data_IF_715853475860
#
_entry.id   IF_715853475860
#
_cell.length_a   1.000
_cell.length_b   1.000
_cell.length_c   1.000
_cell.angle_alpha   90.00
_cell.angle_beta   90.00
_cell.angle_gamma   90.00
#
_symmetry.space_group_name_H-M   'P 1'
#
loop_
_entity.id
_entity.type
_entity.pdbx_description
1 polymer ?
#
# COMPACT_ATOMS: atom_id res chain seq x y z
N UNK A 1 38.46 -42.91 -46.00
CA UNK A 1 37.23 -42.93 -45.16
C UNK A 1 37.34 -42.43 -43.75
N UNK A 2 36.88 -40.95 -43.02
CA UNK A 2 37.27 -41.04 -41.79
C UNK A 2 35.82 -41.09 -40.79
N UNK A 3 35.92 -41.52 -39.69
CA UNK A 3 35.26 -41.59 -38.56
C UNK A 3 34.78 -40.29 -37.93
N UNK A 4 33.76 -40.33 -37.00
CA UNK A 4 32.88 -39.76 -36.09
C UNK A 4 32.10 -38.85 -35.98
N UNK A 5 31.02 -39.76 -35.44
CA UNK A 5 30.40 -39.42 -34.29
C UNK A 5 29.67 -38.14 -34.06
N UNK A 6 28.29 -38.40 -33.31
CA UNK A 6 27.67 -37.64 -32.35
C UNK A 6 25.82 -37.56 -32.72
N UNK A 7 25.05 -37.72 -31.07
CA UNK A 7 23.79 -37.19 -31.24
C UNK A 7 23.24 -38.57 -30.55
N UNK A 8 22.65 -38.15 -29.17
CA UNK A 8 21.65 -37.70 -28.50
C UNK A 8 20.20 -37.83 -28.57
N UNK A 9 20.19 -38.75 -27.39
CA UNK A 9 19.07 -38.87 -26.71
C UNK A 9 17.23 -38.53 -27.09
N UNK A 10 16.51 -39.82 -26.71
CA UNK A 10 15.46 -39.34 -26.92
C UNK A 10 14.72 -40.25 -25.35
N UNK A 11 14.37 -39.55 -24.65
CA UNK A 11 13.10 -40.13 -23.43
C UNK A 11 12.01 -38.78 -23.66
N UNK A 12 10.79 -39.85 -23.86
CA UNK A 12 9.44 -39.38 -23.07
C UNK A 12 9.18 -39.33 -22.03
N UNK A 13 8.78 -38.08 -21.58
CA UNK A 13 8.55 -37.66 -20.49
C UNK A 13 7.33 -37.01 -20.03
N UNK A 14 5.87 -37.78 -20.26
CA UNK A 14 4.77 -37.43 -19.83
C UNK A 14 4.46 -36.60 -18.43
N UNK A 15 3.94 -35.48 -18.45
CA UNK A 15 3.83 -34.84 -17.74
C UNK A 15 2.16 -34.40 -17.23
N UNK A 16 2.04 -35.45 -16.69
CA UNK A 16 0.71 -35.34 -15.41
C UNK A 16 0.86 -34.28 -14.75
N UNK A 17 0.23 -33.05 -14.92
CA UNK A 17 -0.04 -32.09 -13.71
C UNK A 17 -1.30 -32.60 -12.72
N UNK A 18 -0.69 -33.18 -11.85
CA UNK A 18 -1.62 -33.85 -10.96
C UNK A 18 -1.74 -32.34 -9.82
N UNK A 19 -3.53 -31.92 -9.83
CA UNK A 19 -3.66 -30.77 -8.37
C UNK A 19 -3.21 -31.58 -7.54
N UNK A 20 -2.52 -30.66 -6.12
CA UNK A 20 -2.09 -31.16 -5.44
C UNK A 20 -2.73 -29.49 -4.15
N UNK A 21 -3.65 -30.42 -3.80
CA UNK A 21 -4.48 -29.07 -2.36
C UNK A 21 -3.19 -28.47 -1.79
N UNK A 22 -3.59 -27.07 -1.65
CA UNK A 22 -3.11 -26.33 -0.84
C UNK A 22 -3.34 -26.79 0.86
N UNK A 23 -2.89 -27.02 1.70
CA UNK A 23 -3.17 -27.44 2.79
C UNK A 23 -3.53 -25.88 3.61
N UNK A 24 -4.80 -26.14 3.32
CA UNK A 24 -6.08 -25.20 4.28
C UNK A 24 -5.40 -25.20 6.08
N UNK A 25 -4.81 -25.01 6.76
CA UNK A 25 -4.36 -25.50 8.09
C UNK A 25 -4.27 -24.16 8.38
N UNK A 26 -5.30 -22.76 9.09
CA UNK A 26 -4.99 -21.94 9.98
C UNK A 26 -4.31 -22.54 11.34
N UNK A 27 -3.90 -22.35 12.16
CA UNK A 27 -3.84 -22.57 13.39
C UNK A 27 -5.08 -22.25 14.17
N UNK A 28 -6.35 -22.88 14.69
CA UNK A 28 -7.13 -22.54 15.51
C UNK A 28 -6.74 -21.87 16.87
N UNK A 29 -6.22 -20.99 17.64
CA UNK A 29 -6.23 -20.41 18.46
C UNK A 29 -7.05 -20.51 19.26
N UNK A 30 -8.31 -21.35 19.85
CA UNK A 30 -9.32 -20.99 21.18
C UNK A 30 -8.94 -20.27 22.08
N UNK A 31 -8.89 -18.80 21.29
CA UNK A 31 -9.24 -18.20 22.40
C UNK A 31 -10.44 -18.37 23.31
N UNK A 32 -10.83 -18.08 24.78
CA UNK A 32 -12.17 -18.09 25.18
C UNK A 32 -12.62 -16.65 25.33
N UNK A 33 -13.58 -16.36 24.77
CA UNK A 33 -14.40 -15.53 24.87
C UNK A 33 -13.94 -14.92 26.39
N UNK A 34 -13.44 -13.42 26.64
CA UNK A 34 -13.60 -12.40 27.88
C UNK A 34 -14.58 -11.34 28.36
N UNK A 35 -15.28 -11.43 29.30
CA UNK A 35 -16.37 -10.61 29.13
C UNK A 35 -15.76 -9.29 29.48
N UNK A 36 -16.06 -8.30 28.53
CA UNK A 36 -16.06 -7.10 28.28
C UNK A 36 -17.54 -5.90 28.69
N UNK A 37 -16.98 -5.33 29.84
CA UNK A 37 -18.51 -4.48 30.75
C UNK A 37 -19.22 -3.84 29.18
N UNK A 38 -20.22 -4.15 28.81
CA UNK A 38 -21.12 -3.41 27.51
C UNK A 38 -21.59 -2.12 28.23
N UNK A 39 -20.81 -0.77 27.61
CA UNK A 39 -21.39 -0.07 27.66
C UNK A 39 -22.20 0.23 26.78
N UNK A 40 -23.65 0.95 26.84
CA UNK A 40 -24.57 0.91 26.12
C UNK A 40 -24.56 2.40 25.49
N UNK A 41 -25.55 2.89 24.37
CA UNK A 41 -25.24 3.42 23.21
C UNK A 41 -25.58 5.49 23.76
N UNK A 42 -25.14 6.24 23.73
CA UNK A 42 -25.45 7.32 24.07
C UNK A 42 -23.89 8.70 23.64
N UNK A 43 -24.53 9.20 22.43
CA UNK A 43 -23.61 10.09 22.38
C UNK A 43 -22.26 10.17 21.24
N UNK A 44 -21.63 10.83 20.31
CA UNK A 44 -20.24 10.20 20.06
C UNK A 44 -18.80 10.71 20.93
N UNK A 45 -18.93 10.13 22.09
CA UNK A 45 -17.49 10.65 22.59
C UNK A 45 -16.65 10.10 21.37
N UNK A 46 -16.24 11.30 20.92
CA UNK A 46 -14.50 11.21 19.70
C UNK A 46 -13.99 9.97 20.21
N UNK A 47 -13.53 9.28 19.20
CA UNK A 47 -12.90 7.87 19.72
C UNK A 47 -11.80 8.13 20.64
N UNK A 48 -10.90 9.34 20.33
CA UNK A 48 -10.09 9.31 21.05
C UNK A 48 -10.04 9.54 22.67
N UNK A 49 -12.05 9.78 23.09
CA UNK A 49 -12.38 10.04 24.57
C UNK A 49 -12.65 8.72 25.29
N UNK A 50 -12.38 7.11 24.27
CA UNK A 50 -13.29 6.38 24.75
C UNK A 50 -12.37 5.59 26.16
N UNK A 51 -11.30 5.68 25.58
CA UNK A 51 -10.06 5.40 26.62
C UNK A 51 -9.11 6.50 26.44
N UNK A 52 -8.46 6.43 28.15
CA UNK A 52 -7.60 7.24 28.48
C UNK A 52 -5.96 6.90 27.87
N UNK A 53 -5.11 7.82 27.68
CA UNK A 53 -3.75 7.43 27.35
C UNK A 53 -3.32 6.45 28.09
N UNK A 54 -3.44 6.43 29.54
CA UNK A 54 -2.98 4.91 30.42
C UNK A 54 -3.70 4.21 30.62
N UNK A 55 -4.51 4.16 30.10
CA UNK A 55 -5.90 2.99 29.99
C UNK A 55 -5.50 1.81 29.24
N UNK A 56 -4.56 0.43 29.93
CA UNK A 56 -4.73 -0.57 29.10
C UNK A 56 -3.73 -2.07 30.33
N UNK A 57 -2.89 -2.37 29.95
CA UNK A 57 -1.57 -3.55 30.19
C UNK A 57 -0.64 -2.86 29.92
N UNK A 58 -0.04 -3.71 30.24
CA UNK A 58 1.49 -3.94 29.11
C UNK A 58 2.00 -4.31 28.17
N UNK A 59 2.64 -3.51 27.60
CA UNK A 59 3.06 -4.31 26.01
C UNK A 59 3.93 -6.05 26.34
N UNK A 60 3.68 -6.91 25.38
CA UNK A 60 4.21 -8.03 25.84
C UNK A 60 5.17 -8.60 25.12
N UNK A 61 6.37 -9.64 25.21
CA UNK A 61 7.36 -9.72 24.49
C UNK A 61 6.99 -11.41 23.39
N UNK A 62 6.71 -11.21 21.94
CA UNK A 62 6.37 -12.54 21.80
C UNK A 62 7.35 -12.71 20.45
N UNK A 63 7.36 -14.11 20.46
CA UNK A 63 8.42 -14.47 19.30
C UNK A 63 8.22 -14.01 17.91
N UNK A 64 8.74 -13.91 17.23
CA UNK A 64 9.48 -13.18 15.98
C UNK A 64 8.09 -14.32 14.88
N UNK A 65 7.31 -13.43 14.17
CA UNK A 65 6.27 -14.16 13.27
C UNK A 65 6.30 -13.51 12.01
N UNK A 66 6.71 -13.94 11.10
CA UNK A 66 6.36 -12.94 9.59
C UNK A 66 4.81 -13.42 9.13
N UNK A 67 4.23 -12.59 9.14
CA UNK A 67 2.89 -12.75 8.10
C UNK A 67 2.76 -11.95 7.05
N UNK A 68 2.12 -12.99 6.03
CA UNK A 68 1.59 -11.87 4.88
C UNK A 68 0.24 -11.31 4.59
N UNK A 69 0.22 -10.13 4.50
CA UNK A 69 -1.57 -9.54 5.01
C UNK A 69 -2.02 -8.95 2.92
N UNK A 70 -2.61 -8.95 2.86
CA UNK A 70 -3.29 -8.18 1.43
C UNK A 70 -2.66 -7.56 0.95
N UNK A 71 -2.30 -7.99 -0.39
CA UNK A 71 -1.82 -7.52 -2.26
C UNK A 71 -0.06 -7.51 -1.38
N UNK A 72 0.73 -9.01 -0.66
CA UNK A 72 1.22 -9.10 -0.62
C UNK A 72 1.87 -8.59 0.60
N UNK A 73 1.38 -7.93 1.57
CA UNK A 73 2.34 -7.05 2.27
C UNK A 73 2.79 -7.80 3.69
N UNK A 74 3.95 -7.71 3.56
CA UNK A 74 4.76 -8.84 4.54
C UNK A 74 5.32 -8.07 6.08
N UNK A 75 5.28 -8.80 7.39
CA UNK A 75 5.33 -7.65 8.33
C UNK A 75 5.70 -8.73 9.21
N UNK A 76 6.41 -8.19 10.13
CA UNK A 76 6.82 -9.13 11.67
C UNK A 76 5.30 -8.54 12.89
N UNK A 77 4.16 -10.32 12.46
CA UNK A 77 3.30 -9.59 13.29
C UNK A 77 3.05 -9.41 14.77
N UNK A 78 4.23 -10.62 15.05
CA UNK A 78 4.47 -10.28 16.53
C UNK A 78 4.61 -8.97 16.90
N UNK A 79 5.23 -7.80 16.61
CA UNK A 79 5.07 -6.42 16.40
C UNK A 79 3.63 -5.71 16.74
N UNK A 80 2.62 -6.35 16.38
CA UNK A 80 0.96 -5.73 16.37
C UNK A 80 0.45 -6.29 17.56
N UNK A 81 0.72 -8.17 17.65
CA UNK A 81 0.26 -8.70 18.63
C UNK A 81 1.10 -8.63 20.08
N UNK A 82 2.05 -8.03 19.96
CA UNK A 82 2.83 -7.54 21.00
C UNK A 82 2.41 -6.36 22.02
N UNK A 83 1.39 -5.24 21.22
CA UNK A 83 0.74 -3.97 21.48
C UNK A 83 -0.98 -4.16 21.99
N UNK A 84 -1.59 -5.80 21.63
CA UNK A 84 -3.11 -6.17 21.50
C UNK A 84 -3.62 -5.65 22.80
N UNK A 85 -2.85 -5.87 24.04
CA UNK A 85 -3.57 -5.73 25.43
C UNK A 85 -2.96 -3.96 26.00
N UNK A 86 -2.34 -3.62 25.36
CA UNK A 86 -1.19 -2.13 25.93
C UNK A 86 -1.72 -0.92 25.76
N UNK A 87 -1.77 -0.43 26.94
CA UNK A 87 -2.37 1.06 26.92
C UNK A 87 -1.84 2.18 25.89
N UNK A 88 -2.28 2.97 25.59
CA UNK A 88 -1.70 4.39 24.58
C UNK A 88 -0.22 4.39 25.19
N UNK A 89 0.11 4.71 26.22
CA UNK A 89 1.61 4.95 26.57
C UNK A 89 2.55 3.85 26.39
N UNK A 90 2.07 2.61 26.63
CA UNK A 90 2.66 1.08 26.52
C UNK A 90 3.25 1.10 25.01
N UNK A 91 2.00 1.15 24.03
CA UNK A 91 2.19 1.32 22.66
C UNK A 91 3.15 1.97 22.80
N UNK A 92 3.23 3.21 22.59
CA UNK A 92 4.28 4.48 22.51
C UNK A 92 5.93 4.04 22.80
N UNK A 93 5.74 3.33 23.80
CA UNK A 93 6.96 3.21 24.73
C UNK A 93 7.64 2.09 23.88
N UNK A 94 6.79 0.67 23.22
CA UNK A 94 7.21 -0.17 22.67
C UNK A 94 7.27 0.06 21.08
N UNK A 95 6.47 1.33 20.57
CA UNK A 95 7.10 1.43 19.23
C UNK A 95 8.41 2.09 19.20
N UNK A 96 8.62 3.30 20.24
CA UNK A 96 10.08 3.48 20.19
C UNK A 96 11.22 3.10 20.94
N UNK A 97 10.86 2.09 21.12
CA UNK A 97 12.00 1.34 21.72
C UNK A 97 12.38 -0.11 20.75
N UNK A 98 10.87 -0.90 20.95
CA UNK A 98 11.42 -2.15 19.38
C UNK A 98 11.22 -1.53 18.40
N UNK A 99 10.10 -1.07 17.67
CA UNK A 99 10.63 -0.37 16.46
C UNK A 99 11.61 0.63 16.21
N UNK A 100 12.35 1.02 16.90
CA UNK A 100 13.36 2.30 17.16
C UNK A 100 12.56 3.74 16.39
N UNK A 101 11.34 3.56 16.34
CA UNK A 101 11.06 4.98 15.87
C UNK A 101 10.87 6.08 16.62
N UNK A 102 10.72 7.16 16.49
CA UNK A 102 10.79 8.74 17.24
C UNK A 102 8.42 8.84 16.90
N UNK A 103 8.14 9.00 18.20
CA UNK A 103 6.96 9.44 17.72
C UNK A 103 7.05 10.74 18.54
N UNK A 104 6.22 12.00 17.77
CA UNK A 104 5.82 13.34 18.16
C UNK A 104 4.61 13.90 18.29
N UNK A 105 4.40 14.80 18.87
CA UNK A 105 2.80 15.52 18.44
C UNK A 105 3.34 16.80 18.00
N UNK A 106 2.20 17.08 16.50
CA UNK A 106 1.99 18.70 15.49
C UNK A 106 2.04 19.57 16.44
N UNK A 107 1.78 19.13 17.80
CA UNK A 107 0.64 20.88 18.50
C UNK A 107 -0.26 21.50 17.74
N UNK A 108 -0.95 20.85 17.04
CA UNK A 108 -2.54 21.32 17.00
C UNK A 108 -3.68 21.05 18.23
N UNK A 109 -4.38 21.94 18.79
CA UNK A 109 -4.95 22.16 19.37
C UNK A 109 -6.37 22.01 19.04
N UNK A 110 -6.45 20.89 18.40
CA UNK A 110 -7.95 21.32 17.92
C UNK A 110 -9.09 19.82 17.99
N UNK A 111 -9.36 19.87 19.96
CA UNK A 111 -10.22 18.43 20.44
C UNK A 111 -10.29 18.63 21.91
N UNK A 112 -11.13 18.09 22.23
CA UNK A 112 -11.93 18.14 23.73
C UNK A 112 -10.95 17.03 24.58
N UNK A 113 -10.24 15.89 23.64
CA UNK A 113 -9.98 15.18 23.92
C UNK A 113 -8.35 14.56 23.83
N UNK A 114 -7.65 15.54 24.34
CA UNK A 114 -6.02 15.77 23.82
C UNK A 114 -5.23 14.24 24.66
N UNK A 115 -5.32 12.92 23.58
CA UNK A 115 -5.17 11.64 24.11
C UNK A 115 -3.69 11.35 23.79
N UNK A 116 -2.82 12.42 23.31
CA UNK A 116 -0.98 12.30 23.21
C UNK A 116 -0.84 14.01 23.40
N UNK A 117 -1.12 14.28 24.40
CA UNK A 117 -0.79 15.75 24.98
C UNK A 117 0.25 15.37 25.91
N UNK A 118 0.85 14.39 26.51
CA UNK A 118 2.10 14.03 27.21
C UNK A 118 3.30 13.97 26.33
N UNK A 119 3.15 13.39 25.13
CA UNK A 119 3.91 13.17 24.00
C UNK A 119 4.70 14.63 23.51
N UNK A 120 6.19 14.72 23.24
CA UNK A 120 7.05 15.97 22.77
C UNK A 120 5.88 16.23 21.89
N UNK A 121 6.53 17.71 21.48
CA UNK A 121 6.42 18.39 20.57
C UNK A 121 7.01 18.23 19.07
N UNK A 122 6.84 18.54 17.71
CA UNK A 122 7.48 17.89 16.93
C UNK A 122 8.74 19.28 16.60
N UNK A 123 9.52 18.67 16.64
CA UNK A 123 11.11 19.87 16.09
C UNK A 123 10.27 20.45 14.96
N UNK A 124 11.01 21.44 14.92
CA UNK A 124 10.26 22.65 13.67
C UNK A 124 10.36 22.08 11.83
N UNK A 125 11.58 20.88 11.81
CA UNK A 125 12.08 20.39 10.67
C UNK A 125 10.34 19.21 10.42
N UNK A 126 10.20 18.96 11.41
CA UNK A 126 9.08 17.96 11.41
C UNK A 126 7.57 18.79 11.12
N UNK A 127 7.29 19.62 12.02
CA UNK A 127 6.50 20.47 11.58
C UNK A 127 6.35 20.97 10.38
N UNK A 128 7.19 21.84 9.49
CA UNK A 128 6.88 22.20 8.18
C UNK A 128 6.26 20.64 7.44
N UNK A 129 7.19 19.53 7.41
CA UNK A 129 6.27 18.47 6.94
C UNK A 129 5.31 17.82 7.17
N UNK A 130 4.34 17.83 8.34
CA UNK A 130 3.33 17.88 8.90
C UNK A 130 2.13 19.15 8.16
N UNK A 131 2.78 20.62 8.55
CA UNK A 131 2.07 21.59 7.70
C UNK A 131 1.76 21.14 6.07
N UNK A 132 2.38 20.92 5.71
CA UNK A 132 2.70 20.62 3.70
C UNK A 132 1.64 19.59 3.90
N UNK A 133 1.55 18.46 4.72
CA UNK A 133 1.07 17.57 4.79
C UNK A 133 -0.81 17.52 5.17
N UNK A 134 -0.72 18.50 5.71
CA UNK A 134 -2.19 18.81 6.31
C UNK A 134 -2.74 19.90 5.22
N UNK A 135 -1.70 21.25 4.75
CA UNK A 135 -2.19 21.85 3.66
C UNK A 135 -2.20 21.54 2.18
N UNK A 136 -2.36 20.26 2.11
CA UNK A 136 -2.58 19.30 0.87
C UNK A 136 -4.03 18.75 0.90
N UNK A 137 -4.51 19.21 1.90
CA UNK A 137 -6.25 18.59 2.56
C UNK A 137 -7.28 19.73 2.33
N UNK A 138 -7.17 19.57 0.91
CA UNK A 138 -8.21 20.82 0.51
C UNK A 138 -9.74 20.92 0.92
N UNK A 139 -9.76 21.64 2.58
CA UNK A 139 -10.67 21.61 3.36
C UNK A 139 -11.87 20.86 3.14
N UNK A 140 -11.23 19.77 3.28
CA UNK A 140 -12.05 18.96 3.45
C UNK A 140 -11.90 17.61 3.93
N UNK A 141 -11.01 17.03 4.56
CA UNK A 141 -10.49 16.19 5.44
C UNK A 141 -9.36 16.90 6.68
N UNK A 142 -8.97 16.11 7.81
CA UNK A 142 -7.83 16.08 8.99
C UNK A 142 -7.00 15.42 8.73
N UNK A 143 -6.04 15.25 8.82
CA UNK A 143 -4.61 14.86 9.43
C UNK A 143 -4.74 14.22 10.53
N UNK A 144 -4.39 13.19 10.59
CA UNK A 144 -4.42 12.81 12.12
C UNK A 144 -3.35 12.15 12.58
N UNK A 145 -2.53 11.58 11.54
CA UNK A 145 -1.49 10.78 11.72
C UNK A 145 -0.25 11.25 10.40
N UNK A 146 1.13 10.92 10.57
CA UNK A 146 1.98 10.61 9.38
C UNK A 146 3.12 10.03 9.29
N UNK A 147 3.15 8.93 9.56
CA UNK A 147 4.74 8.15 9.61
C UNK A 147 5.46 8.63 8.01
N UNK A 148 6.44 8.92 8.52
CA UNK A 148 7.97 9.02 7.89
C UNK A 148 8.92 8.15 8.19
N UNK A 149 9.15 7.61 6.93
CA UNK A 149 10.34 6.55 6.79
C UNK A 149 12.12 6.89 6.80
N UNK A 150 12.71 5.99 7.47
CA UNK A 150 13.99 6.19 7.47
C UNK A 150 14.23 6.79 5.95
N UNK A 151 15.74 7.79 5.89
CA UNK A 151 15.69 8.80 5.33
C UNK A 151 15.10 9.23 4.49
N UNK A 152 13.56 9.95 4.80
CA UNK A 152 13.15 10.46 4.14
C UNK A 152 13.10 11.74 3.18
N UNK A 153 12.70 12.21 1.86
CA UNK A 153 13.39 13.07 1.60
C UNK A 153 13.94 14.59 1.18
N UNK A 154 12.78 14.51 2.47
CA UNK A 154 12.85 15.98 3.14
C UNK A 154 13.58 16.22 4.30
N UNK A 155 14.28 15.33 5.41
CA UNK A 155 15.01 15.03 6.27
C UNK A 155 15.60 13.57 6.31
N UNK A 156 16.99 13.57 5.39
CA UNK A 156 17.79 12.36 4.93
C UNK A 156 18.52 12.02 5.78
N UNK A 157 18.63 11.14 6.47
CA UNK A 157 19.31 10.62 7.59
C UNK A 157 18.83 10.53 9.30
N UNK A 158 17.76 10.84 8.78
CA UNK A 158 16.83 10.90 10.41
C UNK A 158 16.18 9.39 10.56
N UNK A 159 15.79 9.06 11.66
CA UNK A 159 15.10 7.56 12.01
C UNK A 159 13.73 7.35 11.66
N UNK A 160 13.04 6.18 11.62
CA UNK A 160 11.99 6.59 10.86
C UNK A 160 10.95 7.63 12.10
N UNK A 161 9.96 7.79 11.75
CA UNK A 161 9.04 8.60 12.78
C UNK A 161 7.76 8.73 12.45
N UNK A 162 7.00 8.86 13.09
CA UNK A 162 5.71 9.13 13.88
C UNK A 162 5.11 10.91 14.13
N UNK A 163 4.23 11.53 13.53
CA UNK A 163 3.78 12.54 13.74
C UNK A 163 2.25 12.39 14.20
N UNK A 164 1.44 12.69 14.87
CA UNK A 164 0.40 12.68 15.76
C UNK A 164 -0.38 13.76 15.69
N UNK A 165 -1.97 14.06 15.65
CA UNK A 165 -2.65 15.32 16.33
C UNK A 165 -2.78 14.84 17.43
N UNK A 166 -3.05 16.13 18.48
CA UNK A 166 -3.10 15.66 19.74
C UNK A 166 -3.99 14.88 20.39
N UNK A 167 -5.13 15.42 19.74
CA UNK A 167 -6.79 15.08 19.76
C UNK A 167 -7.17 13.99 19.24
N UNK A 168 -6.02 12.99 18.51
CA UNK A 168 -6.32 11.59 17.43
C UNK A 168 -6.27 10.56 18.77
N UNK A 169 -6.29 8.99 18.60
CA UNK A 169 -6.00 8.10 19.40
C UNK A 169 -5.11 6.65 19.65
N UNK A 170 -5.70 5.70 19.69
CA UNK A 170 -4.77 4.56 19.65
C UNK A 170 -4.79 3.91 18.44
N UNK A 171 -6.01 3.74 17.76
CA UNK A 171 -6.11 3.54 16.74
C UNK A 171 -4.91 3.98 15.27
N UNK A 172 -4.79 5.67 15.00
CA UNK A 172 -4.25 6.31 14.51
C UNK A 172 -2.35 5.63 14.73
N UNK A 173 -2.09 5.53 15.92
CA UNK A 173 -0.95 5.33 16.12
C UNK A 173 -0.94 3.96 15.36
N UNK A 174 -1.67 2.85 16.12
CA UNK A 174 -1.54 1.43 15.86
C UNK A 174 -1.19 1.31 13.60
N UNK A 175 -1.96 2.34 12.98
CA UNK A 175 -2.15 2.59 11.62
C UNK A 175 -0.52 2.75 11.52
N UNK A 176 -0.20 4.16 11.53
CA UNK A 176 0.91 4.68 11.30
C UNK A 176 1.96 3.60 11.96
N UNK A 177 2.11 2.98 12.39
CA UNK A 177 3.20 2.02 13.48
C UNK A 177 3.06 0.68 12.13
N UNK A 178 1.95 0.25 11.46
CA UNK A 178 1.76 -0.88 10.34
C UNK A 178 2.44 -0.45 9.34
N UNK A 179 2.43 0.91 8.73
CA UNK A 179 3.55 1.23 7.55
C UNK A 179 4.68 1.50 8.07
N UNK A 180 5.30 1.14 9.14
CA UNK A 180 6.70 1.24 9.83
C UNK A 180 7.02 -0.42 9.59
N UNK A 181 5.72 -1.72 10.23
CA UNK A 181 6.29 -2.50 9.77
C UNK A 181 6.42 -2.64 8.12
N UNK A 182 5.47 -2.56 7.40
CA UNK A 182 5.38 -2.37 6.08
C UNK A 182 7.26 -2.13 5.71
N UNK A 183 7.58 -1.37 5.65
CA UNK A 183 8.92 -0.26 5.24
C UNK A 183 10.07 -0.76 5.44
N UNK A 184 10.13 -1.72 7.09
CA UNK A 184 11.21 -2.72 7.78
C UNK A 184 11.05 -3.77 6.49
N UNK A 185 10.48 -4.24 6.30
CA UNK A 185 10.31 -5.73 5.25
C UNK A 185 10.67 -5.19 4.01
N UNK A 186 9.95 -3.92 3.34
CA UNK A 186 10.57 -3.41 1.85
C UNK A 186 11.82 -3.46 2.04
N UNK A 187 12.24 -2.60 3.23
CA UNK A 187 14.05 -2.29 3.07
C UNK A 187 14.70 -3.41 3.29
N UNK A 188 14.48 -4.19 4.03
CA UNK A 188 15.43 -5.58 3.92
C UNK A 188 15.23 -6.34 2.69
N UNK A 189 14.57 -6.25 1.67
CA UNK A 189 14.12 -6.74 -0.01
C UNK A 189 14.86 -5.88 -0.57
N UNK A 190 15.21 -4.63 -0.75
CA UNK A 190 16.33 -3.86 -1.05
C UNK A 190 15.00 -3.02 -2.11
N UNK A 191 13.87 -2.62 -1.42
CA UNK A 191 12.50 -1.61 -2.39
C UNK A 191 12.74 -0.70 -1.70
N UNK A 192 13.47 -0.03 -0.55
CA UNK A 192 12.99 1.81 0.20
C UNK A 192 12.53 2.56 -0.71
N UNK A 193 11.68 2.90 -0.64
CA UNK A 193 10.72 3.65 -1.32
C UNK A 193 11.44 4.88 -1.99
N UNK A 194 12.56 5.38 -1.49
CA UNK A 194 13.20 6.79 -2.23
C UNK A 194 13.82 6.16 -3.18
N UNK A 195 14.53 4.93 -3.21
CA UNK A 195 15.26 4.25 -4.20
C UNK A 195 14.44 3.96 -5.42
N UNK A 196 13.24 3.55 -4.87
CA UNK A 196 12.51 3.17 -5.81
C UNK A 196 11.47 4.41 -7.00
N UNK A 197 11.17 5.32 -6.42
CA UNK A 197 11.10 6.89 -6.66
C UNK A 197 12.16 7.40 -7.67
N UNK A 198 13.24 7.43 -7.53
CA UNK A 198 14.28 7.34 -8.01
C UNK A 198 14.68 6.55 -9.25
N UNK A 199 14.46 5.65 -8.60
CA UNK A 199 14.58 4.47 -10.49
C UNK A 199 12.82 5.08 -11.48
N UNK A 200 11.81 5.09 -10.46
CA UNK A 200 10.82 5.30 -11.25
C UNK A 200 10.94 6.38 -12.22
N UNK A 201 11.79 7.81 -11.73
CA UNK A 201 11.87 9.18 -12.45
C UNK A 201 12.85 8.70 -13.46
N UNK A 202 13.92 7.92 -13.12
CA UNK A 202 14.90 7.75 -14.33
C UNK A 202 14.42 6.58 -15.03
N UNK A 203 13.63 5.74 -14.94
CA UNK A 203 13.35 5.15 -16.18
C UNK A 203 11.99 5.72 -16.71
N UNK A 204 10.84 6.83 -16.39
CA UNK A 204 10.48 7.84 -17.13
C UNK A 204 11.66 9.11 -17.89
N UNK A 205 12.22 9.45 -17.47
CA UNK A 205 13.30 10.34 -18.03
C UNK A 205 13.22 9.38 -19.36
N UNK A 206 14.29 7.93 -19.27
CA UNK A 206 14.58 6.81 -20.41
C UNK A 206 13.45 6.82 -21.57
N UNK A 207 12.01 7.22 -20.89
CA UNK A 207 11.02 6.91 -21.76
C UNK A 207 11.51 8.30 -22.72
N UNK A 208 11.25 9.24 -21.86
CA UNK A 208 11.05 10.27 -22.67
C UNK A 208 12.31 10.78 -23.79
N UNK A 209 13.33 10.36 -23.39
CA UNK A 209 14.13 9.95 -24.41
C UNK A 209 14.34 9.32 -25.67
N UNK A 210 13.77 8.45 -25.54
CA UNK A 210 13.40 7.30 -26.29
C UNK A 210 12.80 7.29 -27.17
N UNK A 211 11.28 8.02 -27.01
CA UNK A 211 9.86 8.08 -27.23
C UNK A 211 10.31 9.19 -28.65
N UNK A 212 10.97 10.16 -28.84
CA UNK A 212 11.32 10.79 -29.61
C UNK A 212 11.94 10.30 -30.83
N UNK A 213 12.87 9.47 -30.48
CA UNK A 213 13.51 8.68 -31.78
C UNK A 213 12.95 7.69 -32.59
N UNK A 214 12.08 6.75 -31.96
CA UNK A 214 11.23 5.55 -32.51
C UNK A 214 10.24 6.85 -33.23
N UNK A 215 9.34 7.72 -32.88
CA UNK A 215 8.47 8.26 -33.43
C UNK A 215 8.91 9.31 -34.76
N UNK A 216 10.80 9.53 -34.75
CA UNK A 216 11.19 10.36 -35.41
C UNK A 216 10.79 9.89 -37.05
N UNK A 217 10.58 10.83 -38.21
CA UNK A 217 10.32 10.07 -39.39
C UNK A 217 11.61 9.94 -40.06
N UNK A 218 12.92 9.73 -39.19
CA UNK A 218 14.41 8.99 -39.62
C UNK A 218 14.27 7.59 -39.04
N UNK A 219 13.29 7.11 -37.83
CA UNK A 219 13.04 6.10 -37.71
C UNK A 219 13.37 5.12 -38.56
N UNK A 220 12.51 4.90 -39.64
CA UNK A 220 12.26 3.81 -40.76
C UNK A 220 13.59 4.05 -41.58
N UNK A 221 14.78 4.96 -41.49
CA UNK A 221 16.20 5.22 -42.23
C UNK A 221 17.30 4.34 -41.55
N UNK A 222 17.13 3.94 -39.87
CA UNK A 222 18.05 3.38 -39.18
C UNK A 222 18.50 2.08 -39.65
N UNK A 223 19.80 2.03 -39.76
CA UNK A 223 19.69 0.16 -39.82
C UNK A 223 18.55 -0.89 -38.13
N UNK A 224 18.32 -1.67 -39.25
CA UNK A 224 17.09 -2.97 -38.64
C UNK A 224 17.63 -3.28 -36.82
N UNK A 225 18.83 -3.60 -37.22
CA UNK A 225 19.34 -3.96 -35.92
C UNK A 225 19.38 -2.74 -34.63
N UNK A 226 19.68 -1.53 -35.00
CA UNK A 226 19.43 -0.13 -34.47
C UNK A 226 17.89 0.29 -34.27
N UNK A 227 16.68 -0.13 -34.97
CA UNK A 227 15.18 -0.24 -34.81
C UNK A 227 15.37 -1.08 -33.95
N UNK A 228 15.54 -2.49 -34.03
CA UNK A 228 15.21 -3.39 -33.09
C UNK A 228 15.47 -2.83 -31.93
N UNK A 229 16.68 -3.04 -31.65
CA UNK A 229 17.28 -2.51 -30.18
C UNK A 229 16.75 -1.02 -29.52
N UNK A 230 16.29 0.23 -30.22
CA UNK A 230 15.29 1.23 -30.07
C UNK A 230 14.20 1.07 -29.33
N UNK A 231 13.51 -0.39 -30.11
CA UNK A 231 12.02 -1.23 -29.81
C UNK A 231 12.24 -1.95 -28.73
N UNK A 232 13.46 -2.91 -28.25
CA UNK A 232 13.51 -3.73 -27.18
C UNK A 232 13.92 -2.41 -25.71
N UNK A 233 14.93 -1.58 -26.25
CA UNK A 233 14.95 -0.39 -25.32
C UNK A 233 13.84 0.08 -24.25
N UNK A 234 13.04 0.61 -25.39
CA UNK A 234 11.13 1.58 -25.32
C UNK A 234 10.71 0.34 -24.49
N UNK A 235 10.58 -0.85 -25.04
CA UNK A 235 9.41 -2.03 -24.29
C UNK A 235 9.76 -2.19 -23.07
N UNK A 236 11.23 -2.40 -22.48
CA UNK A 236 12.20 -2.99 -21.48
C UNK A 236 11.55 -1.56 -20.18
N UNK A 237 11.66 0.14 -20.71
CA UNK A 237 11.43 0.55 -20.06
C UNK A 237 10.06 0.75 -19.80
N UNK A 238 8.94 0.85 -20.98
CA UNK A 238 7.30 1.01 -20.24
C UNK A 238 6.99 -0.23 -19.47
N UNK A 239 7.83 -1.45 -19.56
CA UNK A 239 7.84 -3.00 -18.52
C UNK A 239 7.93 -2.04 -17.31
N UNK A 240 8.96 -1.50 -17.09
CA UNK A 240 9.56 -1.22 -15.77
C UNK A 240 8.76 0.29 -15.05
N UNK A 241 8.22 0.77 -15.86
CA UNK A 241 6.71 1.83 -15.96
C UNK A 241 5.99 1.74 -15.08
N UNK A 242 6.00 0.39 -15.67
CA UNK A 242 3.96 -0.25 -14.56
C UNK A 242 4.39 -1.36 -13.85
N UNK A 243 5.73 -1.51 -13.55
CA UNK A 243 6.15 -2.32 -12.91
C UNK A 243 6.05 -1.35 -11.40
N UNK A 244 6.86 0.12 -11.84
CA UNK A 244 7.06 1.26 -10.41
C UNK A 244 5.65 1.64 -10.20
N UNK A 245 4.51 1.64 -11.46
CA UNK A 245 2.93 1.85 -11.12
C UNK A 245 2.36 1.26 -10.01
N UNK A 246 2.84 -0.14 -10.59
CA UNK A 246 2.30 -1.01 -9.73
C UNK A 246 2.69 -1.09 -8.30
N UNK A 247 4.04 -0.77 -7.81
CA UNK A 247 5.11 -1.00 -7.15
C UNK A 247 3.81 0.25 -5.85
N UNK A 248 3.74 1.59 -6.04
CA UNK A 248 3.55 2.64 -6.23
C UNK A 248 2.09 2.63 -5.31
N UNK A 249 1.21 1.98 -6.27
CA UNK A 249 -0.31 1.43 -6.01
C UNK A 249 -0.54 0.87 -5.09
N UNK A 250 0.67 0.14 -4.63
CA UNK A 250 0.64 -1.02 -3.45
C UNK A 250 0.90 -0.54 -2.46
N UNK A 251 1.86 0.68 -2.39
CA UNK A 251 2.33 1.46 -1.26
C UNK A 251 1.41 2.35 -0.46
N UNK A 252 0.82 2.83 -2.04
CA UNK A 252 -0.24 4.22 -1.15
C UNK A 252 -1.58 3.44 -1.22
N UNK A 253 -2.15 3.78 -1.78
CA UNK A 253 -4.03 3.03 -1.43
C UNK A 253 -4.31 1.90 -1.28
N UNK A 254 -3.84 0.68 -2.21
CA UNK A 254 -3.71 -0.60 -1.26
C UNK A 254 -2.59 -1.00 -0.15
N UNK A 255 -1.81 0.16 0.72
CA UNK A 255 -0.96 -0.54 1.73
C UNK A 255 -2.40 0.02 2.84
N UNK A 256 -3.03 1.68 2.61
CA UNK A 256 -3.77 1.51 3.27
C UNK A 256 -5.21 1.03 3.57
N UNK A 257 -5.29 0.23 2.41
CA UNK A 257 -6.71 -0.82 2.54
C UNK A 257 -6.09 -1.99 3.56
N UNK A 258 -4.97 -2.59 3.45
CA UNK A 258 -4.34 -3.40 3.90
C UNK A 258 -4.10 -3.85 5.88
N UNK A 259 -3.93 -2.24 5.85
CA UNK A 259 -3.72 -1.70 7.41
C UNK A 259 -5.10 -1.85 8.06
N UNK A 260 -6.06 -1.16 7.09
CA UNK A 260 -7.45 -1.10 8.01
C UNK A 260 -7.86 -2.18 7.72
N UNK A 261 -7.67 -3.33 6.98
CA UNK A 261 -8.31 -3.93 6.83
C UNK A 261 -8.26 -5.09 7.87
N UNK A 262 -6.72 -4.98 8.24
CA UNK A 262 -6.32 -6.10 9.25
C UNK A 262 -6.13 -5.48 10.63
N UNK A 263 -6.32 -4.21 11.40
CA UNK A 263 -6.91 -3.47 12.37
C UNK A 263 -8.08 -4.18 12.66
N UNK A 264 -9.11 -3.69 11.29
CA UNK A 264 -10.62 -4.31 12.07
C UNK A 264 -10.67 -5.62 11.88
N UNK A 265 -10.22 -6.39 11.14
CA UNK A 265 -10.46 -8.00 11.21
C UNK A 265 -9.34 -8.12 12.90
N UNK A 266 -8.83 -7.78 13.12
CA UNK A 266 -7.86 -8.07 14.60
C UNK A 266 -8.71 -7.38 16.20
N UNK A 267 -9.81 -6.70 15.63
CA UNK A 267 -10.36 -5.58 16.58
C UNK A 267 -10.55 -6.66 17.50
N UNK A 268 -10.97 -7.92 17.59
CA UNK A 268 -11.94 -8.44 18.65
C UNK A 268 -10.23 -8.90 19.74
N UNK A 269 -9.16 -8.60 19.17
CA UNK A 269 -8.05 -8.90 19.61
C UNK A 269 -7.40 -7.72 20.67
N UNK A 270 -7.77 -6.72 20.21
CA UNK A 270 -7.70 -5.61 21.45
C UNK A 270 -8.41 -4.70 21.97
N UNK A 271 -7.65 -5.04 22.96
CA UNK A 271 -8.62 -4.99 24.86
C UNK A 271 -8.97 -3.72 24.56
N UNK A 272 -8.37 -2.16 24.39
CA UNK A 272 -7.95 -0.68 24.36
C UNK A 272 -7.92 -0.06 23.29
N UNK A 273 -8.79 0.00 21.91
CA UNK A 273 -8.37 0.49 20.72
C UNK A 273 -9.91 0.80 20.64
N UNK A 274 -9.62 2.39 20.42
CA UNK A 274 -11.45 2.71 20.21
C UNK A 274 -12.02 2.69 18.93
N UNK A 275 -13.25 2.58 19.13
CA UNK A 275 -14.29 2.05 18.00
C UNK A 275 -13.77 2.95 16.73
N UNK A 276 -12.95 3.17 15.75
CA UNK A 276 -12.60 4.26 14.83
C UNK A 276 -13.38 3.42 13.30
N UNK A 277 -14.45 2.16 13.45
CA UNK A 277 -15.03 1.41 12.32
C UNK A 277 -15.54 1.97 11.28
N UNK A 278 -15.90 3.44 11.44
CA UNK A 278 -16.99 4.55 10.43
C UNK A 278 -15.81 5.19 9.91
N UNK A 279 -14.78 5.72 10.46
CA UNK A 279 -13.35 5.96 9.06
C UNK A 279 -12.95 5.44 8.63
N UNK A 280 -12.59 3.99 9.34
CA UNK A 280 -11.86 3.09 8.65
C UNK A 280 -12.49 2.02 7.76
N UNK A 281 -13.78 2.26 7.65
CA UNK A 281 -14.31 1.40 6.72
C UNK A 281 -14.39 2.89 5.31
N UNK A 282 -14.44 3.99 5.74
CA UNK A 282 -14.59 5.17 4.65
C UNK A 282 -12.96 5.36 4.18
N UNK A 283 -12.21 5.38 4.66
CA UNK A 283 -10.72 5.00 3.76
C UNK A 283 -10.84 3.79 3.38
N UNK A 284 -11.11 2.54 3.42
CA UNK A 284 -11.16 0.69 2.54
C UNK A 284 -11.68 1.23 1.25
N UNK A 285 -13.38 1.85 1.85
CA UNK A 285 -13.97 2.19 0.27
C UNK A 285 -13.58 3.27 -0.49
N UNK A 286 -12.60 4.98 0.16
CA UNK A 286 -11.96 5.28 -0.60
C UNK A 286 -10.60 4.98 -1.07
N UNK A 287 -9.71 4.51 -0.38
CA UNK A 287 -8.14 3.99 -1.35
C UNK A 287 -8.67 2.61 -2.00
N UNK A 288 -9.81 2.42 -2.03
CA UNK A 288 -10.31 1.15 -2.80
C UNK A 288 -10.42 1.82 -4.34
N UNK A 289 -11.73 2.70 -4.27
CA UNK A 289 -11.66 3.67 -5.44
C UNK A 289 -10.13 4.18 -6.13
N UNK A 290 -9.26 4.90 -5.20
CA UNK A 290 -8.48 5.40 -6.27
C UNK A 290 -7.65 4.31 -6.27
N UNK A 291 -7.22 3.30 -6.02
CA UNK A 291 -6.69 1.93 -6.56
C UNK A 291 -7.16 1.67 -7.49
N UNK A 292 -8.60 1.08 -7.92
CA UNK A 292 -9.35 0.41 -8.69
C UNK A 292 -8.90 1.55 -9.98
N UNK A 293 -9.38 2.49 -10.02
CA UNK A 293 -9.47 3.97 -10.85
C UNK A 293 -7.84 4.17 -11.75
N UNK A 294 -6.90 4.05 -10.75
CA UNK A 294 -5.23 3.72 -11.74
C UNK A 294 -5.17 2.59 -12.20
N UNK A 295 -5.55 1.52 -11.24
CA UNK A 295 -5.12 0.36 -11.96
C UNK A 295 -5.95 -0.05 -13.28
N UNK A 296 -6.96 0.61 -13.32
CA UNK A 296 -7.88 0.25 -14.61
C UNK A 296 -7.16 1.38 -15.51
N UNK A 297 -7.11 2.20 -15.17
CA UNK A 297 -6.10 3.31 -16.34
C UNK A 297 -5.06 2.92 -17.14
N UNK A 298 -4.07 2.23 -15.64
CA UNK A 298 -2.66 1.44 -16.12
C UNK A 298 -3.11 0.36 -17.25
N UNK A 299 -4.15 -0.30 -16.90
CA UNK A 299 -4.03 -1.74 -18.05
C UNK A 299 -4.61 -1.21 -18.77
N UNK A 300 -5.86 -0.32 -19.44
CA UNK A 300 -6.27 0.07 -20.64
C UNK A 300 -4.94 0.77 -21.35
N UNK A 301 -4.22 1.53 -20.45
CA UNK A 301 -2.93 2.02 -21.59
C UNK A 301 -2.09 0.72 -21.79
N UNK A 302 -1.66 0.30 -21.19
CA UNK A 302 -0.70 -1.10 -21.35
C UNK A 302 -1.73 -1.95 -21.66
N UNK A 303 -2.37 -2.26 -22.14
CA UNK A 303 -3.48 -3.59 -23.22
C UNK A 303 -3.45 -2.74 -24.50
N UNK A 304 -3.90 -1.22 -24.62
CA UNK A 304 -3.63 -0.72 -25.55
C UNK A 304 -2.33 -0.55 -26.38
N UNK A 305 -1.30 -0.26 -25.13
CA UNK A 305 0.04 -0.46 -25.76
C UNK A 305 0.19 -1.50 -26.74
N UNK A 306 0.12 -2.85 -25.90
CA UNK A 306 0.89 -3.88 -26.14
C UNK A 306 -0.62 -4.39 -27.36
N UNK A 307 -1.44 -3.94 -28.03
CA UNK A 307 -2.71 -4.00 -29.06
C UNK A 307 -1.65 -3.64 -29.99
N UNK A 308 -1.52 -2.43 -30.04
CA UNK A 308 -0.16 -1.92 -30.92
C UNK A 308 0.95 -2.32 -31.42
N UNK A 309 1.90 -2.62 -30.72
CA UNK A 309 2.77 -3.53 -30.79
C UNK A 309 2.69 -4.42 -31.02
N UNK A 310 1.08 -5.67 -31.45
CA UNK A 310 1.20 -6.85 -31.46
C UNK A 310 0.25 -6.97 -32.79
N UNK A 311 -0.21 -5.60 -33.30
CA UNK A 311 -0.75 -5.84 -34.24
C UNK A 311 -0.14 -5.03 -35.38
N UNK A 312 1.25 -4.47 -35.57
CA UNK A 312 1.61 -3.66 -36.18
C UNK A 312 2.61 -4.60 -36.97
N UNK A 313 2.98 -4.93 -38.58
CA UNK A 313 3.45 -5.59 -39.33
C UNK A 313 4.93 -5.32 -39.24
N UNK A 314 5.16 -4.09 -39.41
CA UNK A 314 6.43 -3.44 -39.42
C UNK A 314 7.16 -4.06 -37.79
N UNK A 315 6.25 -3.72 -36.73
CA UNK A 315 6.70 -4.25 -35.35
C UNK A 315 7.32 -5.39 -35.12
N UNK A 316 6.17 -6.33 -35.62
CA UNK A 316 5.97 -7.92 -35.71
C UNK A 316 7.04 -8.22 -36.35
N UNK A 317 7.63 -7.78 -37.48
CA UNK A 317 8.97 -8.05 -38.47
C UNK A 317 10.13 -8.39 -37.57
N UNK A 318 10.36 -7.37 -36.14
CA UNK A 318 11.48 -7.42 -35.16
C UNK A 318 11.69 -8.44 -34.45
N UNK A 319 10.40 -9.10 -34.37
CA UNK A 319 10.36 -10.30 -33.31
C UNK A 319 10.78 -10.21 -31.93
N UNK A 320 10.03 -9.01 -31.18
CA UNK A 320 10.12 -8.42 -30.14
C UNK A 320 9.25 -9.50 -29.35
N UNK A 321 9.91 -9.92 -27.98
CA UNK A 321 9.98 -10.53 -26.83
C UNK A 321 8.93 -10.00 -26.26
N UNK A 322 7.48 -9.90 -26.05
CA UNK A 322 6.53 -9.47 -25.50
C UNK A 322 6.23 -10.13 -24.16
N UNK A 323 6.78 -10.81 -23.71
CA UNK A 323 6.35 -11.81 -22.39
C UNK A 323 6.47 -11.02 -21.02
N UNK A 324 7.56 -10.34 -21.24
CA UNK A 324 7.25 -9.76 -19.81
C UNK A 324 6.50 -8.71 -19.71
N UNK A 325 6.10 -7.90 -20.42
CA UNK A 325 5.27 -6.55 -20.78
C UNK A 325 4.36 -7.36 -20.32
N UNK A 326 3.70 -8.48 -20.81
CA UNK A 326 2.11 -9.38 -20.82
C UNK A 326 1.57 -10.29 -19.41
N UNK A 327 3.08 -10.45 -18.71
CA UNK A 327 3.39 -11.02 -17.13
C UNK A 327 2.48 -9.05 -16.28
N UNK A 328 3.40 -8.31 -16.65
CA UNK A 328 3.31 -7.17 -15.59
C UNK A 328 2.05 -6.98 -15.77
N UNK A 329 1.00 -7.15 -17.28
CA UNK A 329 -0.57 -6.54 -17.19
C UNK A 329 -1.26 -7.16 -16.48
N UNK A 330 -0.64 -8.80 -17.05
CA UNK A 330 -1.42 -9.84 -15.56
C UNK A 330 -1.59 -9.85 -14.37
N UNK A 331 -0.17 -8.81 -13.84
CA UNK A 331 -0.01 -8.27 -12.22
C UNK A 331 -0.95 -7.14 -11.76
N UNK A 332 -0.95 -5.93 -12.88
CA UNK A 332 -1.93 -5.52 -12.12
C UNK A 332 -3.31 -6.14 -12.16
N UNK A 333 -3.60 -6.79 -13.40
CA UNK A 333 -4.73 -7.24 -13.75
C UNK A 333 -5.59 -8.18 -12.13
N UNK A 334 -4.58 -8.73 -11.80
CA UNK A 334 -4.54 -9.81 -10.49
C UNK A 334 -4.61 -8.80 -9.21
N UNK A 335 -4.06 -7.46 -9.00
CA UNK A 335 -4.37 -6.72 -8.28
C UNK A 335 -6.03 -6.31 -8.31
N UNK A 336 -6.40 -5.90 -9.27
CA UNK A 336 -7.47 -5.57 -9.35
C UNK A 336 -8.96 -6.72 -8.53
N UNK A 337 -8.08 -8.25 -9.22
CA UNK A 337 -8.66 -9.42 -8.34
C UNK A 337 -8.99 -9.51 -6.97
N UNK A 338 -7.40 -8.93 -6.63
CA UNK A 338 -7.40 -8.51 -5.11
C UNK A 338 -8.27 -7.54 -4.59
N UNK A 339 -8.07 -6.67 -4.97
CA UNK A 339 -8.72 -5.60 -4.43
C UNK A 339 -10.40 -6.01 -3.89
N UNK A 340 -10.87 -6.90 -5.12
CA UNK A 340 -12.39 -7.00 -4.72
C UNK A 340 -12.34 -7.92 -3.57
N UNK A 341 -11.53 -9.06 -3.49
CA UNK A 341 -11.13 -9.99 -2.44
C UNK A 341 -11.27 -9.31 -0.78
N UNK A 342 -10.18 -8.50 -0.74
CA UNK A 342 -9.91 -7.48 0.50
C UNK A 342 -11.25 -6.76 0.61
N UNK A 343 -11.93 -5.89 -0.37
CA UNK A 343 -13.31 -5.15 0.15
C UNK A 343 -14.17 -6.00 0.78
N UNK A 344 -14.18 -7.45 0.12
CA UNK A 344 -15.71 -8.52 0.56
C UNK A 344 -15.02 -9.07 1.90
N UNK A 345 -13.41 -8.78 2.36
CA UNK A 345 -13.27 -9.29 3.53
C UNK A 345 -13.45 -8.33 4.94
N UNK A 346 -13.11 -6.60 4.21
CA UNK A 346 -13.08 -5.54 5.34
C UNK A 346 -14.89 -5.40 5.34
N UNK A 347 -15.59 -5.58 4.45
CA UNK A 347 -17.19 -5.65 4.64
C UNK A 347 -17.47 -7.03 5.39
N UNK A 348 -17.25 -7.95 5.35
CA UNK A 348 -17.57 -9.25 6.42
C UNK A 348 -17.07 -8.31 7.92
N UNK A 349 -16.03 -7.89 7.91
CA UNK A 349 -15.09 -7.64 9.19
C UNK A 349 -15.79 -6.42 9.65
N UNK A 350 -16.48 -5.62 9.29
CA UNK A 350 -17.04 -4.41 9.59
C UNK A 350 -18.52 -5.27 9.81
N UNK A 351 -19.39 -5.76 9.54
CA UNK A 351 -20.79 -6.56 9.69
C UNK A 351 -20.53 -7.38 10.99
N UNK A 352 -19.18 -8.35 11.17
CA UNK A 352 -19.02 -8.86 12.30
C UNK A 352 -18.96 -7.96 13.62
N UNK A 353 -18.39 -6.87 13.91
CA UNK A 353 -18.05 -5.78 14.35
C UNK A 353 -19.47 -4.81 15.06
N UNK A 354 -20.14 -4.71 13.48
CA UNK A 354 -21.67 -4.05 13.68
C UNK A 354 -22.80 -4.57 14.21
N UNK A 355 -22.97 -6.27 14.17
CA UNK A 355 -23.89 -6.80 14.26
C UNK A 355 -23.60 -7.53 16.15
N UNK A 356 -22.58 -6.58 16.58
CA UNK A 356 -22.15 -6.48 18.36
C UNK A 356 -23.05 -5.37 18.87
N UNK A 357 -22.86 -3.90 18.27
CA UNK A 357 -23.94 -2.79 18.70
C UNK A 357 -24.00 -1.57 17.90
N UNK A 358 -24.12 -1.44 16.52
CA UNK A 358 -24.76 -0.49 15.28
C UNK A 358 -25.75 -0.49 14.31
N UNK A 359 -26.95 -0.84 13.88
CA UNK A 359 -27.36 -0.73 12.37
C UNK A 359 -26.47 0.21 11.30
N UNK A 360 -25.71 -0.10 10.56
CA UNK A 360 -25.54 0.53 9.46
C UNK A 360 -25.05 -0.63 8.28
N UNK A 361 -25.85 -0.93 7.34
CA UNK A 361 -26.07 -1.85 6.22
C UNK A 361 -25.01 -1.64 5.05
N UNK A 362 -24.08 -2.38 4.85
CA UNK A 362 -22.73 -2.15 4.17
C UNK A 362 -23.48 -3.05 2.84
N UNK A 363 -24.64 -3.16 2.45
CA UNK A 363 -24.88 -3.78 1.13
C UNK A 363 -24.73 -3.61 -0.13
N UNK A 364 -24.26 -2.08 -0.44
CA UNK A 364 -23.89 -1.68 -1.72
C UNK A 364 -22.90 -0.30 -1.56
N UNK A 365 -21.75 -0.95 -2.10
CA UNK A 365 -20.64 0.17 -2.12
C UNK A 365 -21.16 1.61 -2.81
N UNK A 366 -22.08 2.00 -3.26
CA UNK A 366 -23.00 3.24 -3.74
C UNK A 366 -23.82 3.30 -2.65
N UNK A 367 -24.29 2.97 -2.34
CA UNK A 367 -25.26 3.37 -0.90
C UNK A 367 -24.50 3.64 0.28
N UNK A 368 -23.20 3.35 0.52
CA UNK A 368 -22.68 3.51 2.05
C UNK A 368 -22.84 4.67 2.11
N UNK A 369 -23.30 5.58 3.20
CA UNK A 369 -23.63 7.33 3.70
C UNK A 369 -22.04 7.93 3.09
N UNK A 370 -21.90 8.89 1.76
CA UNK A 370 -21.19 8.84 1.32
C UNK A 370 -20.14 9.80 2.69
N UNK A 371 -18.78 9.44 2.44
CA UNK A 371 -17.72 9.60 3.75
C UNK A 371 -18.26 10.99 4.30
N UNK A 372 -18.29 11.08 5.36
CA UNK A 372 -19.00 12.74 5.42
C UNK A 372 -17.68 13.26 5.14
N UNK A 373 -18.04 14.69 4.80
CA UNK A 373 -16.90 15.36 4.14
C UNK A 373 -16.15 15.53 5.33
N UNK A 374 -15.96 15.15 6.45
CA UNK A 374 -15.39 15.07 8.07
C UNK A 374 -14.76 13.84 8.21
N UNK A 375 -15.10 13.03 7.67
CA UNK A 375 -13.62 11.76 7.63
C UNK A 375 -12.90 12.36 7.76
N UNK A 376 -11.55 11.96 9.05
CA UNK A 376 -10.72 12.54 9.03
C UNK A 376 -9.76 11.49 7.89
N UNK A 377 -8.65 11.79 7.73
CA UNK A 377 -7.91 11.55 6.19
C UNK A 377 -6.30 11.26 6.69
N UNK A 378 -5.53 10.01 6.99
CA UNK A 378 -4.65 9.59 7.53
C UNK A 378 -4.06 9.38 5.87
N UNK A 379 -2.37 10.15 6.21
CA UNK A 379 -2.14 10.27 4.81
C UNK A 379 -0.53 9.91 4.79
N UNK A 380 0.16 8.60 3.83
CA UNK A 380 0.94 8.25 3.55
C UNK A 380 1.23 9.79 2.62
N UNK A 381 2.41 10.31 2.49
CA UNK A 381 2.92 11.66 1.64
C UNK A 381 2.34 11.44 0.12
N UNK A 382 1.19 11.97 0.19
CA UNK A 382 0.34 12.36 -0.98
C UNK A 382 1.08 13.21 -2.16
N UNK A 383 2.16 13.39 -2.09
CA UNK A 383 2.59 14.08 -3.28
C UNK A 383 3.61 13.14 -3.46
N UNK A 384 3.95 11.76 -3.21
CA UNK A 384 4.83 10.87 -4.10
C UNK A 384 3.64 10.32 -4.76
N UNK A 385 2.56 10.33 -4.81
CA UNK A 385 1.52 9.53 -5.11
C UNK A 385 0.80 10.20 -6.21
N UNK A 386 0.72 11.61 -5.87
CA UNK A 386 0.40 12.60 -7.15
C UNK A 386 1.42 12.95 -8.27
N UNK A 387 2.52 12.96 -7.79
CA UNK A 387 4.11 13.29 -8.31
C UNK A 387 3.80 11.45 -9.52
N UNK A 388 3.57 10.54 -8.95
CA UNK A 388 3.44 9.41 -9.79
C UNK A 388 1.93 9.59 -10.56
N UNK A 389 1.23 9.82 -10.53
CA UNK A 389 -0.46 9.89 -11.38
C UNK A 389 -0.15 11.25 -12.38
N UNK A 390 0.74 11.79 -11.56
CA UNK A 390 0.61 13.39 -12.84
C UNK A 390 1.62 12.84 -14.16
N UNK A 391 2.47 11.91 -13.76
CA UNK A 391 3.04 11.56 -14.72
C UNK A 391 2.46 11.09 -16.18
N UNK A 392 2.35 11.99 -17.27
CA UNK A 392 1.40 11.17 -19.18
C UNK A 392 2.96 10.68 -19.30
N UNK A 393 2.83 9.35 -19.58
CA UNK A 393 3.71 8.53 -20.52
C UNK A 393 3.64 9.30 -22.13
N UNK A 394 4.85 9.45 -22.69
CA UNK A 394 4.89 9.92 -23.75
C UNK A 394 4.29 9.48 -25.06
N UNK A 395 3.56 10.10 -25.85
CA UNK A 395 2.92 9.25 -26.81
C UNK A 395 3.54 8.52 -28.07
N UNK A 396 4.11 7.04 -27.78
CA UNK A 396 4.47 6.23 -28.84
C UNK A 396 3.97 5.98 -29.59
N UNK A 397 3.76 6.51 -30.95
CA UNK A 397 3.44 6.58 -32.11
C UNK A 397 4.31 5.23 -32.73
N UNK A 398 3.59 4.60 -33.08
CA UNK A 398 4.02 3.27 -33.66
C UNK A 398 3.91 3.43 -34.85
N UNK A 399 4.86 4.21 -36.14
CA UNK A 399 4.53 4.32 -37.55
C UNK A 399 3.00 4.97 -37.78
N UNK A 400 3.16 5.25 -39.20
CA UNK A 400 1.40 5.87 -39.78
C UNK A 400 1.28 5.08 -41.34
#
# INVERSE_FOLDING_TARGET
>A
MRLLTFGSFIFAVILSFGCTPVPSGTPSLSLKPFDIPLVLPGESLDSSCEFRYETGGTHISIPEEVSTSYFDKRFESNHLRAIFSASGSQTIDYIQRVGSLRVWRANENAGKCQFFESLAVAPEKFKAIWSEASGGVGGKGVLLGLYLPKDHHKIPGNQPTIILRDDTDRWTVVHEFMHHLFEIYREKNGQAQAAMLTNYIKTFEKMQKLAPEVNSDSFASYAREKQKKLLEDILAALTSFYDYKNFFITQGPLEEMAIETLIMSSYDMFNYLPRAFKSSAAYIVQSSKEAEKSLNADIDAAESTLKKISSDPDIISFGLDLTKFKQTIDQLKLRVTQLSSALKDARDGYNRVKDSSLNLSLTNVSTLPQARDDAPEIHEPRWVWERVQSVKIPQIKFFR
#
